data_IF_021151939930
#
_entry.id   IF_021151939930
#
_cell.length_a   1.000
_cell.length_b   1.000
_cell.length_c   1.000
_cell.angle_alpha   90.00
_cell.angle_beta   90.00
_cell.angle_gamma   90.00
#
_symmetry.space_group_name_H-M   'P 1'
#
loop_
_entity.id
_entity.type
_entity.pdbx_description
1 polymer ?
#
# COMPACT_ATOMS: atom_id res chain seq x y z
N UNK A 1 0.04 27.95 23.37
CA UNK A 1 -0.14 27.26 22.18
C UNK A 1 -1.75 27.40 22.45
N UNK A 2 -2.39 28.12 21.28
CA UNK A 2 -3.94 28.15 20.99
C UNK A 2 -4.04 26.38 20.62
N UNK A 3 -5.70 26.59 20.96
CA UNK A 3 -6.11 25.26 20.66
C UNK A 3 -6.45 24.58 19.18
N UNK A 4 -6.71 25.85 18.61
CA UNK A 4 -6.51 25.06 17.02
C UNK A 4 -4.93 24.43 16.51
N UNK A 5 -3.86 25.45 17.18
CA UNK A 5 -2.72 24.53 16.71
C UNK A 5 -2.54 23.07 17.42
N UNK A 6 -2.72 23.06 18.66
CA UNK A 6 -2.86 21.93 19.05
C UNK A 6 -3.23 20.54 18.49
N UNK A 7 -4.97 21.17 18.04
CA UNK A 7 -5.26 20.02 17.09
C UNK A 7 -4.74 19.70 15.86
N UNK A 8 -4.18 21.06 15.18
CA UNK A 8 -3.25 20.71 14.24
C UNK A 8 -2.26 19.70 14.32
N UNK A 9 -1.06 19.88 15.64
CA UNK A 9 -0.47 18.53 15.49
C UNK A 9 -0.47 17.49 15.84
N UNK A 10 -1.70 17.40 16.66
CA UNK A 10 -2.03 16.07 16.86
C UNK A 10 -2.70 15.22 15.47
N UNK A 11 -3.82 15.86 15.10
CA UNK A 11 -4.09 15.35 13.55
C UNK A 11 -2.86 14.96 12.69
N UNK A 12 -2.20 15.86 12.37
CA UNK A 12 -0.92 15.93 11.38
C UNK A 12 0.40 15.14 12.09
N UNK A 13 0.11 14.78 13.59
CA UNK A 13 0.98 13.39 13.92
C UNK A 13 0.36 11.97 13.83
N UNK A 14 -0.96 11.96 14.05
CA UNK A 14 -2.11 10.90 13.66
C UNK A 14 -2.06 10.48 12.10
N UNK A 15 -1.88 11.45 11.54
CA UNK A 15 -1.57 11.14 9.85
C UNK A 15 -0.50 10.53 9.02
N UNK A 16 0.57 10.75 9.99
CA UNK A 16 2.24 10.13 9.85
C UNK A 16 2.13 8.20 9.25
N UNK A 17 1.52 7.66 9.92
CA UNK A 17 1.68 6.08 9.26
C UNK A 17 0.70 5.74 8.51
N UNK A 18 -0.19 6.26 7.71
CA UNK A 18 -0.67 6.47 6.75
C UNK A 18 -0.38 6.83 5.42
N UNK A 19 0.30 8.47 5.68
CA UNK A 19 0.63 8.98 4.97
C UNK A 19 2.40 9.08 4.13
N UNK A 20 2.98 8.32 5.28
CA UNK A 20 3.89 8.14 4.82
C UNK A 20 4.07 6.27 4.03
N UNK A 21 2.94 5.60 3.75
CA UNK A 21 3.06 4.35 2.75
C UNK A 21 2.32 5.16 1.44
N UNK A 22 1.37 6.01 1.54
CA UNK A 22 0.64 7.26 0.76
C UNK A 22 1.81 7.71 -0.64
N UNK A 23 2.32 8.23 0.54
CA UNK A 23 3.98 9.04 -0.08
C UNK A 23 4.29 8.26 -1.02
N UNK A 24 4.80 6.83 -0.17
CA UNK A 24 5.96 6.09 -0.81
C UNK A 24 6.09 5.07 -2.04
N UNK A 25 4.34 4.88 -2.18
CA UNK A 25 3.70 4.28 -3.40
C UNK A 25 3.58 5.15 -4.42
N UNK A 26 2.88 7.05 -3.98
CA UNK A 26 2.28 7.80 -4.89
C UNK A 26 3.63 8.68 -5.39
N UNK A 27 4.38 9.16 -4.39
CA UNK A 27 5.55 9.87 -4.80
C UNK A 27 7.09 8.67 -5.01
N UNK A 28 7.36 7.42 -4.67
CA UNK A 28 8.35 6.47 -4.93
C UNK A 28 9.39 6.67 -3.74
N UNK A 29 9.00 7.94 -2.72
CA UNK A 29 10.27 7.85 -1.53
C UNK A 29 9.99 7.00 -0.74
N UNK A 30 10.94 6.29 0.09
CA UNK A 30 10.76 5.06 0.89
C UNK A 30 10.55 5.16 2.22
N UNK A 31 9.19 4.52 2.43
CA UNK A 31 8.55 4.62 3.96
C UNK A 31 9.37 4.62 4.78
N UNK A 32 10.28 3.61 4.88
CA UNK A 32 11.29 3.81 6.05
C UNK A 32 12.20 4.95 6.16
N UNK A 33 12.60 5.69 5.30
CA UNK A 33 13.12 6.94 5.65
C UNK A 33 11.36 8.14 6.10
N UNK A 34 10.51 7.94 4.96
CA UNK A 34 9.30 9.14 5.53
C UNK A 34 9.41 8.66 6.91
N UNK A 35 9.13 8.02 7.67
CA UNK A 35 9.23 6.95 9.17
C UNK A 35 10.00 7.55 9.61
N UNK A 36 11.14 7.57 9.51
CA UNK A 36 12.28 8.24 10.76
C UNK A 36 12.35 9.76 10.27
N UNK A 37 12.16 9.98 9.57
CA UNK A 37 12.00 12.06 9.36
C UNK A 37 10.72 12.22 9.82
N UNK A 38 9.53 11.60 9.62
CA UNK A 38 8.43 12.41 9.93
C UNK A 38 7.88 11.36 11.16
N UNK A 39 7.65 10.24 10.68
CA UNK A 39 6.67 8.79 11.39
C UNK A 39 7.47 9.17 13.13
N UNK A 40 8.77 9.21 13.26
CA UNK A 40 9.18 8.94 14.48
C UNK A 40 9.19 10.52 15.16
N UNK A 41 9.15 11.21 14.85
CA UNK A 41 9.16 12.68 15.45
C UNK A 41 7.68 12.75 15.82
N UNK A 42 7.00 12.63 14.71
CA UNK A 42 5.38 12.71 14.83
C UNK A 42 4.85 11.61 16.27
N UNK A 43 5.24 10.68 16.35
CA UNK A 43 5.23 9.32 17.33
C UNK A 43 5.56 10.02 18.63
N UNK A 44 6.99 10.66 18.62
CA UNK A 44 7.27 11.52 19.58
C UNK A 44 6.59 12.32 20.60
N UNK A 45 6.49 13.19 19.40
CA UNK A 45 5.08 14.74 19.93
C UNK A 45 4.00 13.99 20.71
N UNK A 46 3.09 12.86 19.63
CA UNK A 46 1.81 12.67 20.35
C UNK A 46 2.27 11.71 21.36
N UNK A 47 3.23 10.88 21.82
CA UNK A 47 3.35 10.29 22.81
C UNK A 47 3.48 11.18 24.34
N UNK A 48 4.25 12.38 24.18
CA UNK A 48 4.59 13.10 25.01
C UNK A 48 3.60 14.02 25.24
N UNK A 49 2.69 14.42 24.38
CA UNK A 49 1.45 15.15 24.57
C UNK A 49 -0.05 14.41 25.17
N UNK A 50 0.16 12.94 24.80
CA UNK A 50 -0.85 12.15 25.48
C UNK A 50 -0.48 11.94 27.14
N UNK A 51 0.96 11.45 27.25
CA UNK A 51 1.37 11.56 28.51
C UNK A 51 1.32 12.96 29.40
N UNK A 52 1.41 13.95 29.00
CA UNK A 52 1.14 14.62 29.46
C UNK A 52 -0.24 15.46 29.94
N UNK A 53 -0.86 15.17 29.13
CA UNK A 53 -2.46 15.16 29.24
C UNK A 53 -3.01 14.17 30.40
N UNK A 54 -2.65 13.07 29.99
CA UNK A 54 -2.66 12.35 31.27
C UNK A 54 -2.09 12.40 32.85
N UNK A 55 -1.33 12.93 32.57
CA UNK A 55 0.12 13.34 34.53
C UNK A 55 -1.06 14.26 34.82
N UNK A 56 -1.65 14.68 34.35
CA UNK A 56 -2.91 16.12 34.41
C UNK A 56 -4.08 16.03 34.53
N UNK A 57 -4.54 14.90 34.34
CA UNK A 57 -6.13 14.39 34.28
C UNK A 57 -6.94 14.96 33.14
N UNK A 58 -6.17 15.49 31.97
CA UNK A 58 -7.24 15.92 30.53
C UNK A 58 -7.61 14.96 30.36
N UNK A 59 -9.36 15.18 30.20
CA UNK A 59 -10.13 14.46 29.39
C UNK A 59 -9.82 13.84 28.58
N UNK A 60 -8.78 14.45 27.35
CA UNK A 60 -8.09 14.17 26.40
C UNK A 60 -7.60 12.79 26.16
N UNK A 61 -7.07 12.68 27.42
CA UNK A 61 -6.40 11.13 27.56
C UNK A 61 -7.09 9.72 27.17
N UNK A 62 -8.74 10.29 27.96
CA UNK A 62 -9.52 9.34 27.74
C UNK A 62 -9.95 9.02 26.22
N UNK A 63 -10.23 10.46 25.49
CA UNK A 63 -10.94 9.93 24.08
C UNK A 63 -9.69 9.60 23.35
N UNK A 64 -8.15 9.55 23.46
CA UNK A 64 -6.68 8.75 23.04
C UNK A 64 -7.14 7.50 23.26
N UNK A 65 -7.07 7.31 24.57
CA UNK A 65 -6.78 5.42 25.20
C UNK A 65 -8.46 5.09 24.47
N UNK A 66 -9.79 5.30 24.61
CA UNK A 66 -10.73 4.53 24.03
C UNK A 66 -11.09 4.59 22.29
N UNK A 67 -9.89 5.94 22.03
CA UNK A 67 -9.97 5.39 20.28
C UNK A 67 -9.09 4.72 20.30
N UNK A 68 -7.82 4.43 21.11
CA UNK A 68 -6.46 3.33 20.18
C UNK A 68 -7.08 2.31 20.61
N UNK A 69 -7.78 1.77 21.67
CA UNK A 69 -8.40 0.62 22.13
C UNK A 69 -9.64 0.33 21.04
N UNK A 70 -10.46 1.24 20.87
CA UNK A 70 -11.51 1.09 19.86
C UNK A 70 -10.52 0.26 18.33
N UNK A 71 -9.63 1.75 17.93
CA UNK A 71 -8.99 1.35 16.78
C UNK A 71 -8.34 0.04 16.41
N UNK A 72 -7.67 -0.52 17.33
CA UNK A 72 -7.20 -1.90 17.67
C UNK A 72 -7.88 -3.10 17.41
N UNK A 73 -9.06 -3.06 18.21
CA UNK A 73 -10.10 -3.97 18.48
C UNK A 73 -10.93 -3.85 16.79
N UNK A 74 -10.81 -2.86 16.19
CA UNK A 74 -11.83 -2.87 14.73
C UNK A 74 -11.07 -2.89 13.67
N UNK A 75 -9.25 -3.21 13.80
CA UNK A 75 -8.58 -3.68 13.10
C UNK A 75 -8.74 -4.66 13.10
N UNK A 76 -9.20 -5.29 14.09
CA UNK A 76 -8.95 -7.02 14.04
C UNK A 76 -10.19 -7.18 13.75
N UNK A 77 -11.58 -6.95 13.67
CA UNK A 77 -12.84 -6.82 12.91
C UNK A 77 -12.66 -6.71 11.45
N UNK A 78 -12.02 -5.60 11.17
CA UNK A 78 -11.90 -5.66 9.73
C UNK A 78 -11.11 -6.28 8.92
N UNK A 79 -10.06 -7.18 9.54
CA UNK A 79 -8.49 -7.94 9.23
C UNK A 79 -9.45 -9.47 8.91
N UNK A 80 -10.60 -9.80 10.15
CA UNK A 80 -11.79 -11.34 9.81
C UNK A 80 -11.77 -10.61 8.58
N UNK A 81 -12.92 -9.75 8.28
CA UNK A 81 -13.54 -10.21 6.55
C UNK A 81 -12.68 -9.77 5.65
N UNK A 82 -11.69 -9.00 5.58
CA UNK A 82 -10.59 -8.74 4.53
C UNK A 82 -9.58 -10.31 4.66
N UNK A 83 -9.21 -11.00 5.71
CA UNK A 83 -8.64 -12.41 5.41
C UNK A 83 -9.81 -13.04 4.75
N UNK A 84 -11.19 -12.90 5.04
CA UNK A 84 -11.86 -14.25 4.11
C UNK A 84 -11.82 -13.72 2.74
N UNK A 85 -12.01 -12.48 2.37
CA UNK A 85 -11.86 -11.55 1.49
C UNK A 85 -10.29 -11.85 0.68
N UNK A 86 -9.14 -12.20 1.17
CA UNK A 86 -8.43 -12.69 0.30
C UNK A 86 -8.29 -13.96 -0.24
N UNK A 87 -8.93 -15.30 0.88
CA UNK A 87 -9.22 -16.21 0.72
C UNK A 87 -10.32 -16.24 -0.38
N UNK A 88 -11.29 -15.65 -0.51
CA UNK A 88 -12.36 -15.41 -1.90
C UNK A 88 -11.56 -15.07 -2.98
N UNK A 89 -10.65 -14.40 -2.89
CA UNK A 89 -9.86 -13.71 -4.00
C UNK A 89 -10.30 -12.10 -4.24
N UNK A 90 -11.46 -11.55 -3.21
CA UNK A 90 -11.33 -10.06 -3.30
C UNK A 90 -10.37 -8.98 -2.82
N UNK A 91 -9.45 -9.52 -3.04
CA UNK A 91 -7.86 -8.94 -2.88
C UNK A 91 -6.81 -9.31 -3.02
N UNK A 92 -5.88 -8.53 -3.68
CA UNK A 92 -4.90 -8.47 -4.65
C UNK A 92 -3.25 -9.27 -3.82
N UNK A 93 -3.49 -9.35 -2.68
CA UNK A 93 -2.73 -9.94 -2.02
C UNK A 93 -2.88 -9.71 0.14
N UNK A 94 -2.39 -10.49 0.51
CA UNK A 94 -2.14 -10.02 2.28
C UNK A 94 -2.02 -8.47 2.23
N UNK A 95 -2.43 -7.64 2.69
CA UNK A 95 -2.09 -6.07 2.57
C UNK A 95 -1.40 -5.86 3.60
N UNK A 96 -1.19 -6.88 4.78
CA UNK A 96 -0.07 -6.35 6.26
C UNK A 96 1.05 -7.25 5.93
N UNK A 97 1.06 -7.75 5.02
CA UNK A 97 2.39 -8.77 4.42
C UNK A 97 3.20 -7.49 3.05
N UNK A 98 1.94 -6.77 2.44
CA UNK A 98 2.54 -6.07 1.51
C UNK A 98 3.09 -4.60 2.77
N UNK A 99 2.49 -3.98 3.41
CA UNK A 99 3.20 -3.36 4.18
C UNK A 99 4.36 -3.53 4.85
N UNK A 100 4.61 -4.94 5.34
CA UNK A 100 5.60 -5.68 6.04
C UNK A 100 7.22 -5.07 4.66
N UNK A 101 6.45 -5.81 3.53
CA UNK A 101 7.65 -5.71 2.96
C UNK A 101 8.05 -4.33 2.69
N UNK A 102 6.73 -2.95 2.39
CA UNK A 102 7.32 -1.53 2.05
C UNK A 102 8.17 -1.09 3.32
N UNK A 103 7.75 -0.95 4.95
CA UNK A 103 8.14 -0.90 5.87
C UNK A 103 9.62 -1.45 5.81
N UNK A 104 9.93 -2.86 5.53
CA UNK A 104 11.36 -2.93 5.14
C UNK A 104 12.17 -2.78 3.87
N UNK A 105 12.05 -2.32 3.14
CA UNK A 105 12.00 -1.06 2.24
C UNK A 105 12.38 -2.80 0.88
N UNK A 106 11.59 -4.01 1.12
CA UNK A 106 11.68 -4.78 0.21
C UNK A 106 11.17 -4.38 -1.07
N UNK A 107 9.98 -3.28 -1.26
CA UNK A 107 8.80 -3.14 -2.11
C UNK A 107 9.72 -3.24 -3.87
N UNK A 108 11.08 -2.69 -4.03
CA UNK A 108 11.92 -2.81 -5.05
C UNK A 108 12.11 -4.25 -5.86
N UNK A 109 12.90 -5.08 -4.81
CA UNK A 109 12.95 -6.78 -4.73
C UNK A 109 11.53 -7.33 -5.33
N UNK A 110 10.26 -6.76 -4.32
CA UNK A 110 8.97 -7.91 -4.83
C UNK A 110 8.59 -7.16 -6.38
N UNK A 111 9.03 -5.94 -6.42
CA UNK A 111 8.65 -5.43 -7.96
C UNK A 111 9.39 -6.31 -9.00
N UNK A 112 10.68 -6.14 -8.93
CA UNK A 112 11.59 -7.29 -9.72
C UNK A 112 11.35 -8.69 -9.95
N UNK A 113 10.96 -9.13 -8.71
CA UNK A 113 10.32 -10.65 -8.72
C UNK A 113 8.91 -10.61 -9.30
N UNK A 114 8.14 -9.85 -9.02
CA UNK A 114 6.75 -9.53 -10.04
C UNK A 114 7.05 -9.56 -11.64
N UNK A 115 7.95 -9.08 -11.52
CA UNK A 115 8.26 -8.83 -12.92
C UNK A 115 9.33 -10.46 -13.60
N UNK A 116 9.85 -10.59 -12.66
CA UNK A 116 10.16 -12.20 -13.40
C UNK A 116 9.41 -12.83 -13.36
N UNK A 117 8.31 -12.64 -12.45
CA UNK A 117 6.75 -14.09 -12.61
C UNK A 117 6.15 -13.40 -14.05
N UNK A 118 6.08 -12.47 -14.47
CA UNK A 118 5.55 -12.02 -15.34
C UNK A 118 6.50 -11.96 -16.88
N UNK A 119 6.93 -12.42 -16.93
CA UNK A 119 7.87 -13.12 -17.96
C UNK A 119 8.09 -14.35 -18.13
N UNK A 120 8.13 -14.69 -17.06
CA UNK A 120 7.49 -16.36 -16.89
C UNK A 120 6.16 -16.96 -17.26
N UNK A 121 5.24 -16.02 -16.80
CA UNK A 121 4.21 -16.05 -17.85
C UNK A 121 4.05 -15.87 -19.19
N UNK A 122 4.27 -14.36 -19.77
CA UNK A 122 3.88 -14.26 -21.07
C UNK A 122 5.34 -15.28 -21.76
N UNK A 123 6.11 -15.63 -21.13
CA UNK A 123 7.21 -17.02 -21.84
C UNK A 123 5.97 -18.25 -22.11
N UNK A 124 5.33 -18.65 -21.56
CA UNK A 124 3.97 -19.45 -21.71
C UNK A 124 3.08 -19.65 -22.43
N UNK A 125 2.46 -18.19 -23.02
CA UNK A 125 1.78 -17.95 -23.63
C UNK A 125 1.63 -18.41 -25.07
N UNK A 126 0.57 -18.52 -25.33
CA UNK A 126 0.77 -18.93 -27.32
C UNK A 126 1.14 -17.67 -28.07
N UNK A 127 2.06 -17.85 -28.98
CA UNK A 127 2.50 -17.21 -29.91
C UNK A 127 1.94 -15.78 -29.99
N UNK A 128 0.64 -15.95 -30.54
CA UNK A 128 0.19 -14.63 -31.25
C UNK A 128 -0.11 -13.48 -30.18
N UNK A 129 -0.49 -14.33 -28.88
CA UNK A 129 -1.13 -13.78 -27.54
C UNK A 129 0.34 -13.18 -26.77
N UNK A 130 1.03 -14.14 -26.66
CA UNK A 130 2.75 -13.50 -26.06
C UNK A 130 3.44 -12.13 -26.91
N UNK A 131 3.10 -12.45 -28.49
CA UNK A 131 3.38 -11.02 -29.72
C UNK A 131 2.49 -9.98 -28.98
N UNK A 132 1.19 -10.18 -28.90
CA UNK A 132 0.49 -8.90 -28.61
C UNK A 132 0.63 -7.82 -27.37
N UNK A 133 0.93 -9.11 -26.39
CA UNK A 133 1.53 -8.67 -24.70
C UNK A 133 2.76 -7.77 -24.82
N UNK A 134 3.57 -8.57 -25.65
CA UNK A 134 4.72 -8.11 -25.27
C UNK A 134 4.84 -6.37 -26.75
N UNK A 135 4.03 -6.73 -27.76
CA UNK A 135 4.30 -5.16 -28.20
C UNK A 135 3.87 -3.94 -27.59
N UNK A 136 2.47 -4.47 -26.86
CA UNK A 136 1.49 -3.22 -25.89
C UNK A 136 3.04 -3.01 -24.17
N UNK A 137 4.04 -3.88 -24.42
CA UNK A 137 4.42 -3.90 -23.02
C UNK A 137 5.69 -2.96 -23.62
N UNK A 138 6.08 -3.33 -24.74
CA UNK A 138 7.36 -2.67 -25.15
C UNK A 138 6.90 -0.95 -25.99
N UNK A 139 5.98 -0.79 -26.18
CA UNK A 139 5.49 0.43 -26.75
C UNK A 139 5.21 1.50 -25.34
N UNK A 140 4.46 0.71 -24.17
CA UNK A 140 4.36 1.39 -22.71
C UNK A 140 6.00 1.73 -22.06
N UNK A 141 6.66 0.81 -22.37
CA UNK A 141 7.89 0.68 -21.65
C UNK A 141 8.76 2.08 -22.41
N UNK A 142 8.68 2.47 -23.91
CA UNK A 142 9.24 3.60 -24.18
C UNK A 142 8.96 4.77 -24.16
N UNK A 143 7.80 4.55 -23.19
CA UNK A 143 6.99 6.39 -22.41
C UNK A 143 6.94 6.34 -21.21
N UNK A 144 8.20 5.39 -20.48
CA UNK A 144 8.29 5.44 -19.25
C UNK A 144 9.60 6.46 -19.18
N UNK A 145 10.00 7.49 -18.31
CA UNK A 145 11.38 7.82 -17.86
C UNK A 145 12.37 7.12 -17.54
N UNK A 146 13.65 7.02 -18.37
CA UNK A 146 14.54 6.35 -18.43
C UNK A 146 15.24 5.38 -17.44
N UNK A 147 15.47 6.23 -16.22
CA UNK A 147 15.70 5.38 -14.58
C UNK A 147 14.69 4.04 -14.82
N UNK A 148 13.44 4.65 -15.17
CA UNK A 148 12.46 3.81 -15.06
C UNK A 148 12.28 2.25 -15.90
N UNK A 149 12.67 2.77 -17.23
CA UNK A 149 12.56 2.03 -18.46
C UNK A 149 13.76 1.26 -18.00
N UNK A 150 14.96 1.48 -17.91
CA UNK A 150 16.10 0.56 -17.32
C UNK A 150 16.04 0.03 -16.62
N UNK A 151 15.42 0.22 -15.24
CA UNK A 151 14.54 -0.69 -14.25
C UNK A 151 14.05 -2.01 -14.39
N UNK A 152 12.86 -1.71 -15.62
CA UNK A 152 12.12 -2.56 -15.62
C UNK A 152 12.64 -3.56 -16.94
N UNK A 153 13.63 -2.99 -17.83
CA UNK A 153 14.16 -3.68 -18.71
C UNK A 153 15.36 -4.87 -17.77
N UNK A 154 15.88 -4.31 -16.88
CA UNK A 154 17.18 -4.79 -15.76
C UNK A 154 15.94 -6.43 -15.43
N UNK A 155 14.61 -6.21 -14.70
CA UNK A 155 13.86 -6.75 -13.88
C UNK A 155 13.51 -7.62 -14.92
N UNK A 156 13.52 -7.49 -16.16
CA UNK A 156 12.94 -8.60 -17.22
C UNK A 156 13.82 -9.38 -17.52
N UNK A 157 15.20 -9.08 -17.87
CA UNK A 157 16.56 -9.47 -17.97
C UNK A 157 16.99 -10.54 -16.98
N UNK A 158 16.67 -9.89 -15.62
CA UNK A 158 16.76 -11.25 -14.41
C UNK A 158 16.03 -12.37 -14.88
N UNK A 159 14.05 -11.80 -15.00
CA UNK A 159 13.52 -12.84 -15.20
C UNK A 159 13.57 -13.74 -16.47
N UNK A 160 14.33 -13.36 -17.46
CA UNK A 160 14.67 -14.04 -18.63
C UNK A 160 15.53 -14.96 -18.75
N UNK A 161 16.19 -14.75 -17.44
CA UNK A 161 17.41 -15.66 -17.87
C UNK A 161 17.02 -16.77 -16.42
N UNK A 162 16.34 -16.21 -15.71
CA UNK A 162 15.47 -17.60 -15.35
C UNK A 162 14.69 -18.79 -15.84
N UNK A 163 14.20 -18.36 -17.43
CA UNK A 163 13.80 -19.26 -17.83
C UNK A 163 14.66 -20.49 -18.12
N UNK A 164 13.76 -21.60 -18.66
CA UNK A 164 14.69 -22.67 -19.10
C UNK A 164 15.41 -22.12 -20.68
N UNK A 165 16.24 -22.36 -21.12
CA UNK A 165 16.76 -21.94 -22.46
C UNK A 165 16.33 -22.57 -23.78
N UNK A 166 15.34 -23.14 -23.92
CA UNK A 166 14.77 -23.73 -25.14
C UNK A 166 13.20 -22.36 -24.82
N UNK A 167 12.80 -22.11 -23.67
CA UNK A 167 12.15 -21.07 -23.65
C UNK A 167 12.48 -20.00 -23.54
N UNK A 168 13.66 -19.82 -23.22
CA UNK A 168 14.44 -18.45 -23.23
C UNK A 168 14.60 -17.95 -24.67
N UNK A 169 15.13 -19.05 -25.35
CA UNK A 169 15.61 -18.50 -27.30
C UNK A 169 14.26 -18.15 -27.53
N UNK A 170 12.98 -18.87 -27.53
CA UNK A 170 12.05 -18.49 -28.05
C UNK A 170 11.33 -17.41 -27.20
N UNK A 171 11.61 -16.94 -26.55
CA UNK A 171 11.10 -15.55 -26.24
C UNK A 171 11.93 -14.12 -26.18
N UNK A 172 12.97 -14.41 -26.45
CA UNK A 172 14.43 -13.85 -27.04
C UNK A 172 13.99 -13.30 -28.87
N UNK A 173 13.63 -14.46 -29.36
CA UNK A 173 13.25 -13.91 -30.58
C UNK A 173 12.20 -13.36 -31.24
N UNK A 174 10.85 -13.84 -30.42
CA UNK A 174 9.78 -13.30 -30.17
C UNK A 174 9.70 -11.81 -30.09
N UNK A 175 10.87 -11.47 -28.70
CA UNK A 175 10.83 -9.93 -28.42
C UNK A 175 11.58 -9.27 -29.35
N UNK A 176 12.66 -10.10 -29.81
CA UNK A 176 13.21 -9.72 -31.43
C UNK A 176 12.61 -9.02 -32.42
N UNK A 177 11.78 -9.81 -32.90
CA UNK A 177 10.47 -9.83 -34.14
C UNK A 177 10.05 -8.73 -33.73
N UNK A 178 8.96 -8.59 -32.80
CA UNK A 178 8.62 -7.44 -32.17
C UNK A 178 9.10 -5.92 -32.07
N UNK A 179 10.69 -5.82 -31.37
CA UNK A 179 11.46 -4.35 -31.51
C UNK A 179 11.53 -4.76 -33.00
N UNK A 180 12.06 -5.50 -34.19
CA UNK A 180 12.05 -5.07 -35.25
C UNK A 180 10.78 -4.22 -35.89
N UNK A 181 9.79 -4.44 -35.49
CA UNK A 181 8.33 -4.43 -36.38
C UNK A 181 8.09 -2.43 -35.84
N UNK A 182 8.72 -2.49 -34.32
CA UNK A 182 8.02 -1.10 -33.77
C UNK A 182 8.97 0.16 -34.59
N UNK A 183 8.44 1.64 -34.15
CA UNK A 183 8.85 2.62 -34.98
C UNK A 183 10.30 2.45 -34.45
N UNK A 184 10.92 3.11 -35.21
CA UNK A 184 12.23 3.76 -34.96
C UNK A 184 12.73 4.11 -33.56
N UNK A 185 11.80 5.20 -33.19
CA UNK A 185 11.87 5.84 -31.67
C UNK A 185 11.14 5.14 -30.73
N UNK A 186 10.48 4.30 -31.17
CA UNK A 186 10.09 3.31 -30.03
C UNK A 186 11.25 2.36 -29.55
N UNK A 187 11.70 1.41 -30.73
CA UNK A 187 12.75 0.77 -30.75
C UNK A 187 14.48 1.56 -29.93
N UNK A 188 14.69 2.37 -30.38
CA UNK A 188 15.69 3.23 -30.02
C UNK A 188 15.69 3.04 -28.82
N UNK A 189 14.41 3.77 -27.98
CA UNK A 189 14.17 3.91 -26.48
C UNK A 189 13.72 2.98 -26.00
N UNK A 190 13.59 1.82 -26.22
CA UNK A 190 13.78 0.23 -25.97
C UNK A 190 14.82 -0.26 -25.52
N UNK A 191 16.04 0.11 -26.88
CA UNK A 191 17.45 -1.17 -26.89
C UNK A 191 18.21 -0.15 -26.11
N UNK A 192 18.09 1.19 -26.15
CA UNK A 192 18.85 1.92 -25.10
C UNK A 192 18.99 1.43 -23.89
N UNK A 193 17.70 1.35 -23.30
CA UNK A 193 17.49 1.10 -22.06
C UNK A 193 18.13 -0.26 -21.58
N UNK A 194 17.89 -1.32 -22.84
CA UNK A 194 18.59 -2.52 -22.74
C UNK A 194 20.35 -2.39 -22.78
N UNK A 195 20.73 -1.79 -23.62
CA UNK A 195 22.12 -1.52 -22.97
C UNK A 195 22.67 -0.92 -21.78
N UNK A 196 21.89 -0.01 -21.76
CA UNK A 196 22.15 0.54 -20.04
C UNK A 196 22.20 -0.67 -19.35
N UNK A 197 20.65 -1.31 -19.20
CA UNK A 197 20.67 -2.44 -18.07
C UNK A 197 21.64 -3.29 -18.14
N UNK A 198 22.26 -3.64 -19.33
CA UNK A 198 23.01 -4.77 -19.38
C UNK A 198 24.57 -4.28 -18.78
N UNK A 199 25.05 -2.92 -19.06
CA UNK A 199 26.20 -2.42 -18.41
C UNK A 199 26.74 -2.52 -16.22
N UNK A 200 25.18 -3.36 -15.62
CA UNK A 200 25.39 -3.22 -14.14
C UNK A 200 24.55 -1.69 -14.25
N UNK A 201 24.46 -0.61 -14.58
CA UNK A 201 23.55 0.51 -14.00
C UNK A 201 22.52 0.36 -13.47
N UNK A 202 21.73 -1.15 -14.03
CA UNK A 202 20.49 -1.41 -13.12
C UNK A 202 20.58 -1.47 -11.52
N UNK A 203 21.81 -1.06 -10.91
CA UNK A 203 22.23 -1.45 -9.76
C UNK A 203 21.40 -0.73 -8.52
N UNK A 204 20.75 0.42 -9.07
CA UNK A 204 20.07 1.53 -8.70
C UNK A 204 18.39 0.78 -8.39
N UNK A 205 18.19 0.90 -6.59
CA UNK A 205 16.70 0.09 -6.80
C UNK A 205 15.68 1.38 -6.84
N UNK A 206 15.34 0.92 -8.47
CA UNK A 206 14.27 2.19 -8.91
C UNK A 206 12.86 1.87 -7.97
N UNK A 207 12.65 2.62 -6.92
CA UNK A 207 12.33 2.64 -5.59
C UNK A 207 10.20 2.96 -6.08
N UNK A 208 10.30 3.54 -7.05
CA UNK A 208 8.88 4.50 -7.65
C UNK A 208 7.97 2.99 -8.41
N UNK A 209 6.83 2.97 -8.62
CA UNK A 209 6.16 2.21 -9.45
C UNK A 209 6.26 2.02 -11.09
N UNK A 210 6.28 1.53 -11.53
CA UNK A 210 6.23 1.91 -13.59
C UNK A 210 5.07 2.11 -13.81
N UNK A 211 4.56 3.43 -13.70
CA UNK A 211 3.39 3.98 -14.29
C UNK A 211 3.02 3.78 -15.39
N UNK A 212 2.32 3.43 -15.94
CA UNK A 212 2.09 3.86 -18.11
C UNK A 212 2.06 1.91 -18.41
N UNK A 213 2.84 1.56 -17.77
CA UNK A 213 2.95 -0.21 -18.03
C UNK A 213 1.71 -0.66 -18.06
N UNK A 214 1.06 -1.68 -18.83
CA UNK A 214 -0.10 -2.53 -19.29
C UNK A 214 -0.48 -2.88 -17.84
N UNK A 215 -1.90 -2.34 -17.72
CA UNK A 215 -2.42 -3.33 -16.47
C UNK A 215 -2.69 -4.77 -16.65
N UNK A 216 -2.22 -5.49 -15.47
CA UNK A 216 -3.14 -6.59 -15.62
C UNK A 216 -4.58 -6.93 -14.91
N UNK A 217 -4.89 -7.81 -14.63
CA UNK A 217 -6.20 -8.43 -14.53
C UNK A 217 -6.02 -9.01 -12.94
N UNK A 218 -6.15 -8.36 -11.77
CA UNK A 218 -5.97 -8.80 -10.31
C UNK A 218 -6.22 -10.37 -10.34
N UNK A 219 -6.94 -11.25 -10.60
CA UNK A 219 -6.04 -12.80 -10.42
C UNK A 219 -4.73 -13.11 -10.99
N UNK A 220 -4.46 -12.29 -12.53
CA UNK A 220 -3.58 -12.86 -12.85
C UNK A 220 -2.27 -12.11 -11.67
N UNK A 221 -2.65 -11.07 -10.88
CA UNK A 221 -2.15 -10.56 -10.43
C UNK A 221 -1.59 -10.94 -9.04
N UNK A 222 -2.57 -11.72 -8.43
CA UNK A 222 -2.41 -12.69 -7.31
C UNK A 222 -2.07 -13.95 -7.67
N UNK A 223 -1.88 -14.63 -8.73
CA UNK A 223 -0.85 -16.26 -8.87
C UNK A 223 0.62 -15.16 -8.93
N UNK A 224 1.02 -13.93 -9.91
CA UNK A 224 2.41 -13.44 -10.19
C UNK A 224 2.81 -13.44 -8.44
N UNK A 225 2.10 -12.34 -7.61
CA UNK A 225 2.70 -12.22 -6.64
C UNK A 225 2.25 -13.31 -5.09
N UNK A 226 1.90 -14.70 -5.50
CA UNK A 226 2.12 -15.84 -4.92
C UNK A 226 3.29 -16.22 -5.17
N UNK A 227 3.68 -16.55 -6.29
CA UNK A 227 5.08 -16.68 -6.65
C UNK A 227 6.31 -15.79 -6.29
N UNK A 228 6.03 -14.72 -6.60
CA UNK A 228 6.98 -13.55 -6.29
C UNK A 228 7.38 -13.23 -4.93
N UNK A 229 6.35 -13.64 -4.10
CA UNK A 229 6.85 -13.15 -2.65
C UNK A 229 7.76 -14.13 -1.71
N UNK A 230 7.35 -15.60 -1.99
CA UNK A 230 8.35 -16.03 -1.16
C UNK A 230 10.11 -16.03 -1.70
N UNK A 231 9.83 -15.97 -3.48
CA UNK A 231 11.43 -15.49 -3.53
C UNK A 231 11.63 -14.35 -3.23
N UNK A 232 11.18 -13.40 -3.29
CA UNK A 232 11.49 -12.00 -2.40
C UNK A 232 11.76 -12.36 -1.04
N UNK A 233 11.52 -13.25 -0.12
CA UNK A 233 12.17 -13.17 1.17
C UNK A 233 13.34 -14.02 0.78
N UNK A 234 13.25 -15.15 0.19
CA UNK A 234 14.73 -15.71 -0.02
C UNK A 234 16.15 -15.09 -0.24
N UNK A 235 15.48 -13.89 -1.12
CA UNK A 235 16.56 -13.26 -1.97
C UNK A 235 16.91 -12.29 -0.87
N UNK A 236 16.00 -11.50 -0.07
CA UNK A 236 16.15 -10.76 1.03
C UNK A 236 17.07 -11.44 2.68
N UNK A 237 16.85 -12.76 2.24
CA UNK A 237 17.43 -13.78 3.62
C UNK A 237 16.45 -13.30 4.77
N UNK A 238 14.78 -12.83 4.08
CA UNK A 238 13.94 -12.71 5.57
C UNK A 238 13.40 -13.88 5.86
N UNK A 239 12.92 -13.86 7.18
CA UNK A 239 12.21 -15.15 7.71
C UNK A 239 10.14 -14.46 7.59
N UNK A 240 9.15 -15.04 6.47
CA UNK A 240 8.23 -15.11 6.79
C UNK A 240 7.10 -13.88 8.13
N UNK A 241 7.97 -14.60 9.08
CA UNK A 241 7.38 -14.18 10.24
C UNK A 241 7.84 -12.65 10.50
N UNK A 242 9.03 -11.88 10.51
CA UNK A 242 8.90 -10.94 10.78
C UNK A 242 8.26 -10.27 9.68
N UNK A 243 8.42 -10.59 8.52
CA UNK A 243 7.13 -9.27 7.31
C UNK A 243 5.96 -9.66 8.13
N UNK A 244 5.64 -10.78 8.19
CA UNK A 244 4.09 -10.25 8.90
C UNK A 244 3.88 -9.55 10.57
N UNK A 245 4.97 -9.80 10.96
CA UNK A 245 4.61 -8.98 12.37
C UNK A 245 4.75 -7.52 12.14
N UNK A 246 6.04 -6.88 10.97
CA UNK A 246 6.27 -5.75 10.97
C UNK A 246 4.79 -5.09 10.15
N UNK A 247 4.23 -6.20 9.09
CA UNK A 247 2.93 -5.30 8.23
C UNK A 247 2.11 -5.60 9.68
N UNK A 248 1.39 -6.59 10.19
CA UNK A 248 0.26 -6.10 11.44
C UNK A 248 1.01 -5.12 12.27
N UNK A 249 2.18 -4.86 12.86
CA UNK A 249 2.16 -3.78 13.73
C UNK A 249 1.92 -2.53 13.11
N UNK A 250 2.37 -2.38 11.62
CA UNK A 250 1.97 -0.97 10.71
C UNK A 250 0.29 -1.03 10.73
N UNK A 251 -0.42 -2.52 10.08
CA UNK A 251 -1.68 -2.34 9.88
C UNK A 251 -2.71 -1.69 11.25
N UNK A 252 -2.33 -2.29 12.57
CA UNK A 252 -2.80 -2.21 13.96
C UNK A 252 -2.48 -0.44 14.11
N UNK A 253 -1.41 0.14 13.89
CA UNK A 253 -1.54 1.23 14.18
C UNK A 253 -1.88 2.06 13.31
N UNK A 254 -2.45 1.92 12.36
CA UNK A 254 -2.86 2.76 11.18
C UNK A 254 -4.65 3.04 12.00
N UNK A 255 -4.97 1.33 11.69
CA UNK A 255 -6.41 1.38 12.77
C UNK A 255 -6.28 2.07 14.05
N UNK A 256 -5.71 2.19 14.98
CA UNK A 256 -5.44 2.57 15.88
C UNK A 256 -5.22 4.03 15.82
N UNK A 257 -4.85 4.72 14.80
CA UNK A 257 -4.91 6.72 14.35
C UNK A 257 -6.45 6.59 13.63
N UNK A 258 -7.26 5.77 12.92
CA UNK A 258 -8.52 5.87 12.47
C UNK A 258 -9.72 5.86 14.02
N UNK A 259 -9.45 5.26 14.53
CA UNK A 259 -10.10 4.95 16.08
C UNK A 259 -10.17 6.40 16.91
N UNK A 260 -8.54 7.07 16.94
CA UNK A 260 -8.13 7.93 17.99
C UNK A 260 -9.00 9.44 17.24
N UNK A 261 -8.81 9.36 15.65
CA UNK A 261 -9.08 10.48 15.29
C UNK A 261 -10.85 10.14 15.21
N UNK A 262 -11.39 9.13 15.10
CA UNK A 262 -12.95 9.44 15.56
C UNK A 262 -13.05 10.27 16.79
N UNK A 263 -12.64 9.34 18.11
CA UNK A 263 -12.56 10.11 19.12
C UNK A 263 -12.79 11.27 19.58
N UNK A 264 -11.48 11.99 19.01
CA UNK A 264 -11.35 13.17 18.61
C UNK A 264 -12.34 14.33 17.77
N UNK A 265 -12.79 13.58 17.23
CA UNK A 265 -13.56 14.51 16.45
C UNK A 265 -14.92 14.22 16.85
N UNK A 266 -15.04 12.48 17.33
CA UNK A 266 -17.00 13.17 18.09
C UNK A 266 -17.35 12.66 19.41
N UNK A 267 -16.42 12.43 19.87
CA UNK A 267 -16.21 11.85 21.12
C UNK A 267 -17.05 10.46 21.52
N UNK A 268 -17.94 10.86 22.94
CA UNK A 268 -19.16 9.55 22.57
C UNK A 268 -19.95 9.33 20.83
N UNK A 269 -19.98 10.35 20.51
CA UNK A 269 -20.92 9.99 18.86
C UNK A 269 -22.14 9.53 18.88
N UNK A 270 -22.48 8.71 17.81
CA UNK A 270 -23.75 8.18 17.80
C UNK A 270 -23.17 7.22 16.53
N UNK A 271 -23.97 5.71 16.95
CA UNK A 271 -23.93 4.81 15.76
C UNK A 271 -23.59 5.56 14.46
N UNK A 272 -24.80 6.45 14.24
CA UNK A 272 -24.69 7.18 12.70
C UNK A 272 -23.36 7.43 12.20
N UNK A 273 -22.91 8.00 13.01
CA UNK A 273 -21.38 8.65 13.17
C UNK A 273 -20.13 7.82 12.57
N UNK A 274 -20.44 6.56 13.49
CA UNK A 274 -19.79 5.54 13.18
C UNK A 274 -19.58 4.66 12.19
N UNK A 275 -20.30 4.69 11.34
CA UNK A 275 -20.90 3.89 10.26
C UNK A 275 -20.56 5.07 8.79
N UNK A 276 -20.55 6.30 8.84
CA UNK A 276 -20.32 7.21 8.43
C UNK A 276 -18.88 7.12 8.39
N UNK A 277 -18.54 7.43 9.54
CA UNK A 277 -16.53 7.73 9.52
C UNK A 277 -16.16 5.85 8.88
N UNK A 278 -16.83 4.97 8.82
CA UNK A 278 -16.48 3.50 8.08
C UNK A 278 -16.11 3.97 6.84
N UNK A 279 -17.61 4.22 6.48
CA UNK A 279 -18.26 5.05 4.67
C UNK A 279 -17.34 6.17 3.92
N UNK A 280 -16.78 6.77 5.41
CA UNK A 280 -15.91 7.64 5.19
C UNK A 280 -14.22 7.42 4.29
N UNK A 281 -13.88 6.16 5.87
CA UNK A 281 -12.32 5.55 5.55
C UNK A 281 -12.59 4.78 3.95
N UNK A 282 -13.54 4.18 4.16
CA UNK A 282 -13.71 3.30 2.88
C UNK A 282 -13.46 4.02 1.54
N UNK A 283 -14.24 4.94 1.28
CA UNK A 283 -14.36 6.00 0.25
C UNK A 283 -12.99 6.39 -0.21
N UNK A 284 -12.09 7.31 0.97
CA UNK A 284 -10.73 7.93 1.20
C UNK A 284 -9.85 6.31 0.16
N UNK A 285 -9.99 5.44 0.82
CA UNK A 285 -9.00 4.21 0.35
C UNK A 285 -9.47 3.90 -1.02
N UNK A 286 -10.68 4.02 -1.42
CA UNK A 286 -10.85 3.76 -3.24
C UNK A 286 -10.62 4.69 -3.98
N UNK A 287 -10.44 5.86 -3.18
CA UNK A 287 -9.79 7.20 -4.19
C UNK A 287 -8.32 6.83 -4.28
N UNK A 288 -7.73 6.40 -3.27
CA UNK A 288 -6.20 6.18 -2.73
C UNK A 288 -5.43 4.96 -3.93
N UNK A 289 -6.66 4.07 -3.76
CA UNK A 289 -5.65 2.65 -4.41
C UNK A 289 -5.30 2.83 -5.95
N UNK A 290 -6.37 3.04 -6.91
CA UNK A 290 -5.66 3.00 -7.93
C UNK A 290 -4.55 4.25 -8.09
N UNK A 291 -3.69 5.09 -7.70
CA UNK A 291 -2.52 5.73 -7.73
C UNK A 291 -1.40 4.73 -6.68
N UNK A 292 -1.89 4.01 -5.74
CA UNK A 292 -0.78 3.04 -5.18
C UNK A 292 -0.55 1.60 -5.67
N UNK A 293 -2.01 1.21 -6.75
CA UNK A 293 -1.56 0.23 -7.66
C UNK A 293 -1.97 0.11 -8.84
N UNK A 294 -0.92 0.89 -9.53
CA UNK A 294 -1.76 1.74 -10.93
C UNK A 294 -1.36 0.69 -11.86
N UNK A 295 -0.96 -1.16 -11.70
CA UNK A 295 -0.44 -2.21 -12.63
C UNK A 295 -2.12 -3.09 -12.48
N UNK A 296 -2.86 -2.45 -11.38
CA UNK A 296 -3.77 -3.79 -10.84
C UNK A 296 -5.24 -2.91 -11.79
N UNK A 297 -5.93 -4.08 -13.01
CA UNK A 297 -6.84 -3.80 -12.90
C UNK A 297 -7.92 -4.41 -12.28
N UNK A 298 -9.00 -3.71 -11.64
CA UNK A 298 -9.88 -4.04 -10.58
C UNK A 298 -11.10 -4.23 -10.90
N UNK A 299 -11.68 -5.65 -10.46
CA UNK A 299 -13.08 -6.02 -10.86
C UNK A 299 -14.16 -4.74 -10.17
N UNK A 300 -15.01 -4.99 -11.09
CA UNK A 300 -16.28 -4.12 -10.80
C UNK A 300 -17.02 -3.96 -9.13
N UNK A 301 -16.89 -5.60 -8.98
CA UNK A 301 -17.41 -5.58 -7.79
C UNK A 301 -16.26 -5.46 -6.34
N UNK A 302 -14.96 -4.81 -6.68
CA UNK A 302 -13.77 -4.92 -5.83
C UNK A 302 -14.18 -3.77 -4.73
N UNK A 303 -14.79 -2.86 -4.89
CA UNK A 303 -15.04 -2.52 -3.94
C UNK A 303 -16.23 -2.84 -2.36
N UNK A 304 -16.97 -3.74 -3.18
CA UNK A 304 -17.99 -4.66 -1.87
C UNK A 304 -17.41 -5.33 -0.57
N UNK A 305 -16.00 -5.49 -0.97
CA UNK A 305 -15.65 -6.13 0.14
C UNK A 305 -14.77 -5.62 1.12
N UNK A 306 -14.25 -4.21 0.64
CA UNK A 306 -13.33 -3.36 1.20
C UNK A 306 -14.60 -2.49 2.04
N UNK A 307 -15.55 -2.33 1.78
CA UNK A 307 -17.33 -1.66 2.19
C UNK A 307 -16.90 -1.94 2.99
N UNK A 308 -17.17 -3.87 3.26
CA UNK A 308 -17.94 -4.25 4.51
C UNK A 308 -16.68 -4.76 5.49
N UNK A 309 -15.52 -4.75 4.98
CA UNK A 309 -14.24 -4.35 6.23
C UNK A 309 -14.30 -3.50 6.76
N UNK A 310 -14.71 -2.03 6.63
CA UNK A 310 -14.63 -0.96 7.03
C UNK A 310 -16.08 -0.54 7.89
N UNK A 311 -17.18 -1.01 7.57
CA UNK A 311 -18.25 -1.45 8.34
C UNK A 311 -17.85 -2.50 9.69
N UNK A 312 -17.50 -3.48 9.38
CA UNK A 312 -17.03 -4.46 10.76
C UNK A 312 -16.05 -3.65 11.19
N UNK A 313 -14.62 -2.77 10.76
CA UNK A 313 -13.98 -1.16 11.81
C UNK A 313 -15.12 -0.57 12.55
N UNK A 314 -16.32 -0.39 11.81
CA UNK A 314 -17.06 0.84 12.63
C UNK A 314 -17.72 0.19 13.78
N UNK A 315 -17.96 -1.23 13.89
CA UNK A 315 -18.62 -1.38 15.07
C UNK A 315 -17.81 -1.57 16.48
N UNK A 316 -16.74 -1.90 16.51
CA UNK A 316 -15.53 -1.48 17.53
C UNK A 316 -15.35 -0.14 17.90
N UNK A 317 -15.39 0.67 17.04
CA UNK A 317 -15.03 2.21 17.05
C UNK A 317 -16.14 2.59 17.86
N UNK A 318 -17.43 2.49 17.36
CA UNK A 318 -19.07 2.83 18.05
C UNK A 318 -19.12 2.75 19.38
N UNK A 319 -18.91 1.47 19.71
CA UNK A 319 -18.81 0.84 20.73
C UNK A 319 -18.24 1.28 22.03
N UNK A 320 -16.83 1.36 21.66
CA UNK A 320 -15.86 1.99 22.95
C UNK A 320 -15.92 3.32 22.70
N UNK A 321 -16.32 4.04 21.44
CA UNK A 321 -16.72 5.67 21.79
C UNK A 321 -17.97 5.80 22.51
N UNK A 322 -19.14 4.91 22.60
CA UNK A 322 -19.89 4.96 23.81
C UNK A 322 -19.76 4.79 25.39
N UNK A 323 -18.13 4.67 25.35
CA UNK A 323 -17.76 4.26 26.96
C UNK A 323 -16.94 5.77 27.62
N UNK A 324 -17.08 6.61 26.22
CA UNK A 324 -16.42 7.85 26.36
C UNK A 324 -17.19 9.15 27.84
N UNK A 325 -16.60 9.16 28.88
CA UNK A 325 -17.28 10.00 29.83
C UNK A 325 -17.68 11.26 29.19
N UNK A 326 -18.96 12.29 29.60
CA UNK A 326 -19.07 13.66 29.56
C UNK A 326 -18.20 14.43 29.22
N UNK A 327 -17.48 13.83 30.45
CA UNK A 327 -16.63 15.75 30.28
C UNK A 327 -15.38 15.30 29.22
N UNK A 328 -14.67 13.92 29.01
CA UNK A 328 -14.39 13.41 27.54
C UNK A 328 -14.90 13.90 26.15
N UNK A 329 -16.26 13.64 26.53
CA UNK A 329 -17.06 14.02 24.89
C UNK A 329 -16.61 15.89 24.71
N UNK A 330 -16.70 16.54 26.12
CA UNK A 330 -16.88 18.11 25.71
C UNK A 330 -15.77 18.17 25.24
N UNK A 331 -14.53 17.26 25.12
CA UNK A 331 -13.35 17.70 24.58
C UNK A 331 -13.02 17.36 23.60
N UNK A 332 -14.09 16.68 22.95
CA UNK A 332 -13.94 16.60 21.27
C UNK A 332 -14.09 17.67 20.70
N UNK A 333 -13.54 17.81 19.37
CA UNK A 333 -14.10 18.72 18.44
C UNK A 333 -16.08 19.17 18.41
N UNK A 334 -16.46 18.17 18.31
CA UNK A 334 -18.01 18.36 18.02
C UNK A 334 -18.28 18.84 19.73
N UNK A 335 -18.54 18.44 20.36
CA UNK A 335 -18.67 18.71 21.95
C UNK A 335 -18.12 19.55 21.99
N UNK A 336 -17.13 20.63 21.82
CA UNK A 336 -16.30 21.81 21.84
C UNK A 336 -17.24 22.84 20.97
N UNK A 337 -17.40 22.83 19.79
CA UNK A 337 -18.15 23.24 19.38
C UNK A 337 -20.07 23.24 19.67
N UNK A 338 -20.36 22.28 20.55
CA UNK A 338 -21.60 22.15 20.78
C UNK A 338 -22.82 21.53 20.18
N UNK A 339 -22.09 20.97 18.84
CA UNK A 339 -22.83 20.62 17.72
C UNK A 339 -23.71 19.10 18.03
N UNK A 340 -23.34 18.46 18.80
CA UNK A 340 -23.75 17.25 19.23
C UNK A 340 -23.99 16.76 21.28
N UNK A 341 -25.09 17.15 21.63
CA UNK A 341 -25.43 17.53 22.54
C UNK A 341 -26.29 16.25 23.13
#
# INVERSE_FOLDING_TARGET
MGEGLRWALVFLSLAAPVGSLVIDRILGIPARRLFGLWGLPSLGAFLIGILSAAAVGDPLSELVAWGAIGGLVATAALDVVRLIGVALGAFPMDMPSMFGLIALGQAPRFQRQMMAQMVAHLAALPPEAQRAALRARLEALSRLPEPMRVAVVGAMQGGLMRLPEPRRQAFLIAQMGVLAELSPEVRSAVMRAMDRAMTGVSDSPVYGQPRGLPRIEMALFRRLAAAAFPETLKEARLPVWKVRLVGYLWHFLIGATFGITYTLLFGHGTWALAFLWGAFVWLAMMVLMPPMMPLIRFPWWFPIVPFLAHMAMAVPIGFFASLISASAHLRSLTGWLGWIG
#
